data_IF_602939406069
#
_entry.id   IF_602939406069
#
_cell.length_a   1.000
_cell.length_b   1.000
_cell.length_c   1.000
_cell.angle_alpha   90.00
_cell.angle_beta   90.00
_cell.angle_gamma   90.00
#
_symmetry.space_group_name_H-M   'P 1'
#
loop_
_entity.id
_entity.type
_entity.pdbx_description
1 polymer ?
#
# COMPACT_ATOMS: atom_id res chain seq x y z
N UNK A 1 -12.36 14.65 -15.08
CA UNK A 1 -11.57 13.61 -14.13
C UNK A 1 -12.56 13.20 -12.81
N UNK A 2 -12.40 12.45 -13.15
CA UNK A 2 -12.90 11.63 -11.32
C UNK A 2 -12.30 11.73 -10.23
N UNK A 3 -12.73 11.92 -8.66
CA UNK A 3 -11.38 12.03 -8.01
C UNK A 3 -10.83 10.74 -8.15
N UNK A 4 -11.09 8.86 -8.50
CA UNK A 4 -9.95 8.08 -8.37
C UNK A 4 -8.95 8.34 -9.58
N UNK A 5 -9.33 9.06 -10.76
CA UNK A 5 -8.43 9.26 -11.62
C UNK A 5 -7.56 10.56 -11.12
N UNK A 6 -8.30 11.75 -10.72
CA UNK A 6 -7.17 12.79 -9.98
C UNK A 6 -5.92 12.33 -9.17
N UNK A 7 -6.09 11.18 -8.58
CA UNK A 7 -5.51 10.16 -7.52
C UNK A 7 -4.21 10.18 -7.92
N UNK A 8 -5.30 8.92 -9.38
CA UNK A 8 -3.94 8.11 -9.85
C UNK A 8 -2.99 8.78 -10.30
N UNK A 9 -3.41 10.25 -10.88
CA UNK A 9 -2.25 11.14 -11.75
C UNK A 9 -1.66 11.44 -11.23
N UNK A 10 -1.79 11.83 -9.65
CA UNK A 10 -1.16 12.36 -9.05
C UNK A 10 0.04 11.45 -8.14
N UNK A 11 -0.29 10.22 -7.88
CA UNK A 11 0.48 9.77 -7.47
C UNK A 11 1.47 8.89 -8.31
N UNK A 12 1.47 9.02 -10.32
CA UNK A 12 2.20 8.82 -10.99
C UNK A 12 2.94 10.04 -11.43
N UNK A 13 2.06 11.12 -11.18
CA UNK A 13 3.48 12.38 -11.58
C UNK A 13 3.76 12.91 -10.61
N UNK A 14 3.82 12.13 -9.43
CA UNK A 14 4.38 12.78 -8.15
C UNK A 14 5.93 12.37 -8.07
N UNK A 15 6.90 12.87 -7.37
CA UNK A 15 8.44 12.25 -6.99
C UNK A 15 7.98 10.93 -6.24
N UNK A 16 9.12 10.15 -6.83
CA UNK A 16 9.33 8.63 -6.01
C UNK A 16 9.28 8.58 -4.80
N UNK A 17 9.91 9.64 -4.33
CA UNK A 17 9.41 9.54 -2.90
C UNK A 17 8.28 9.52 -1.83
N UNK A 18 7.52 10.57 -2.61
CA UNK A 18 5.99 10.63 -2.13
C UNK A 18 5.29 9.12 -2.20
N UNK A 19 5.68 9.24 -3.93
CA UNK A 19 4.75 7.44 -4.38
C UNK A 19 5.44 6.42 -3.38
N UNK A 20 6.39 6.53 -2.82
CA UNK A 20 7.14 5.53 -1.88
C UNK A 20 6.33 5.28 -0.47
N UNK A 21 5.82 7.13 -0.06
CA UNK A 21 5.39 7.14 1.26
C UNK A 21 4.05 6.72 1.45
N UNK A 22 3.43 7.78 0.04
CA UNK A 22 1.52 7.31 0.37
C UNK A 22 1.36 5.20 -0.23
N UNK A 23 2.37 5.00 -0.85
CA UNK A 23 1.77 3.46 -1.03
C UNK A 23 2.38 2.27 -0.11
N UNK A 24 3.29 2.81 0.25
CA UNK A 24 4.03 1.90 1.17
C UNK A 24 3.45 1.54 2.77
N UNK A 25 3.37 2.68 3.03
CA UNK A 25 3.16 3.32 4.54
C UNK A 25 2.01 2.12 5.15
N UNK A 26 0.96 1.57 4.38
CA UNK A 26 -0.32 0.98 4.39
C UNK A 26 -0.02 -0.32 4.40
N UNK A 27 0.93 -0.52 3.77
CA UNK A 27 1.47 -2.30 3.39
C UNK A 27 2.37 -2.60 4.14
N UNK A 28 3.52 -1.63 5.07
CA UNK A 28 4.23 -1.54 6.27
C UNK A 28 3.51 -1.41 7.76
N UNK A 29 1.93 -1.01 8.03
CA UNK A 29 1.27 -1.15 9.03
C UNK A 29 1.13 -2.35 8.96
N UNK A 30 -0.02 -2.75 8.21
CA UNK A 30 -0.40 -4.37 7.97
C UNK A 30 0.41 -5.10 8.43
N UNK A 31 2.23 -5.03 8.14
CA UNK A 31 3.11 -6.11 8.19
C UNK A 31 3.10 -6.07 9.47
N UNK A 32 3.37 -4.86 10.18
CA UNK A 32 3.66 -4.92 11.25
C UNK A 32 2.65 -5.40 12.69
N UNK A 33 1.52 -5.86 12.33
CA UNK A 33 0.49 -6.57 12.89
C UNK A 33 1.06 -7.57 12.76
N UNK A 34 2.13 -8.48 12.24
CA UNK A 34 2.90 -9.92 11.67
C UNK A 34 3.50 -10.13 12.83
N UNK A 35 4.40 -9.11 13.61
CA UNK A 35 5.46 -8.86 14.33
C UNK A 35 5.47 -9.14 15.99
N UNK A 36 5.86 -10.11 16.22
CA UNK A 36 5.91 -10.71 17.52
C UNK A 36 6.01 -9.83 18.76
N UNK A 37 6.67 -8.92 18.75
CA UNK A 37 7.67 -7.93 19.84
C UNK A 37 6.46 -6.69 19.51
N UNK A 38 5.26 -6.88 18.91
CA UNK A 38 4.58 -5.34 19.04
C UNK A 38 3.72 -5.93 20.26
N UNK A 39 3.04 -4.70 20.80
CA UNK A 39 2.13 -4.64 21.79
C UNK A 39 1.22 -3.87 21.31
N UNK A 40 -0.58 -4.81 21.27
CA UNK A 40 -1.18 -4.83 20.21
C UNK A 40 -2.18 -3.44 21.43
N UNK A 41 -1.82 -1.98 20.95
CA UNK A 41 -3.30 -1.34 21.50
C UNK A 41 -4.00 -0.82 20.85
N UNK A 42 -5.07 -0.04 21.16
CA UNK A 42 -5.95 0.27 20.28
C UNK A 42 -5.98 1.04 19.20
N UNK A 43 -4.66 2.30 19.44
CA UNK A 43 -4.45 3.08 18.51
C UNK A 43 -3.70 2.80 17.60
N UNK A 44 -2.73 1.25 17.74
CA UNK A 44 -2.36 0.08 16.55
C UNK A 44 -2.95 -0.49 15.31
N UNK A 45 -4.12 -0.92 16.90
CA UNK A 45 -5.23 -1.50 15.79
C UNK A 45 -6.03 -0.66 15.09
N UNK A 46 -6.43 0.42 15.18
CA UNK A 46 -7.47 1.50 14.67
C UNK A 46 -6.48 1.65 13.60
N UNK A 47 -5.33 2.27 13.44
CA UNK A 47 -3.94 2.40 12.52
C UNK A 47 -4.26 1.67 11.16
N UNK A 48 -3.92 0.57 11.74
CA UNK A 48 -3.79 -0.80 11.38
C UNK A 48 -5.03 -1.36 10.54
N UNK A 49 -6.12 -1.25 11.17
CA UNK A 49 -7.43 -1.31 10.21
C UNK A 49 -7.36 0.34 9.32
N UNK A 50 -7.32 1.37 9.28
CA UNK A 50 -6.98 2.12 8.49
C UNK A 50 -6.16 1.74 7.19
N UNK A 51 -5.20 1.34 7.49
CA UNK A 51 -4.12 0.68 6.31
C UNK A 51 -4.43 0.06 5.80
N UNK A 52 -5.28 -0.97 6.39
CA UNK A 52 -6.04 -2.17 5.55
C UNK A 52 -7.04 -1.77 4.66
N UNK A 53 -7.65 -0.88 4.84
CA UNK A 53 -8.94 -0.29 4.01
C UNK A 53 -8.13 0.85 2.99
N UNK A 54 -6.84 1.61 3.33
CA UNK A 54 -6.35 2.22 2.32
C UNK A 54 -5.50 1.01 1.06
N UNK A 55 -4.87 0.22 1.59
CA UNK A 55 -4.15 -0.85 0.69
C UNK A 55 -5.20 -1.98 0.33
N UNK A 56 -6.28 -2.16 0.79
CA UNK A 56 -7.94 -2.83 -0.07
C UNK A 56 -7.95 -1.78 -1.34
N UNK A 57 -7.94 -0.45 -1.21
CA UNK A 57 -8.26 0.50 -2.13
C UNK A 57 -7.10 0.55 -3.16
N UNK A 58 -5.92 0.27 -2.89
CA UNK A 58 -4.83 0.39 -3.87
C UNK A 58 -4.93 -0.43 -4.43
N UNK A 59 -4.98 -1.99 -3.81
CA UNK A 59 -5.37 -3.22 -4.36
C UNK A 59 -6.08 -3.22 -5.49
N UNK A 60 -7.40 -2.55 -5.76
CA UNK A 60 -8.46 -2.81 -5.95
C UNK A 60 -8.16 -1.70 -7.51
N UNK A 61 -7.18 -0.66 -7.21
CA UNK A 61 -6.44 0.08 -8.18
C UNK A 61 -5.34 -0.55 -9.39
N UNK A 62 -4.88 -0.80 -8.83
CA UNK A 62 -4.11 -1.86 -9.04
C UNK A 62 -4.51 -3.32 -9.88
N UNK A 63 -5.33 -3.88 -9.89
CA UNK A 63 -6.07 -4.91 -10.13
C UNK A 63 -6.69 -4.20 -11.84
N UNK A 64 -7.07 -3.48 -11.67
CA UNK A 64 -8.10 -2.52 -12.89
C UNK A 64 -7.09 -1.68 -13.54
N UNK A 65 -5.88 -1.23 -13.18
CA UNK A 65 -4.61 -1.26 -13.90
C UNK A 65 -4.27 -2.32 -15.38
N UNK A 66 -3.71 -3.95 -14.60
CA UNK A 66 -4.09 -4.74 -15.13
C UNK A 66 -4.60 -4.98 -16.08
N UNK A 67 -5.92 -4.97 -15.96
CA UNK A 67 -6.93 -5.22 -16.77
C UNK A 67 -6.87 -4.20 -18.19
N UNK A 68 -6.93 -3.18 -17.51
CA UNK A 68 -6.64 -2.40 -18.99
C UNK A 68 -5.17 -2.26 -19.28
N UNK A 69 -4.33 -3.52 -18.57
CA UNK A 69 -2.85 -3.10 -19.25
C UNK A 69 -1.97 -2.23 -19.29
N UNK A 70 -2.26 -1.16 -17.90
CA UNK A 70 -1.48 0.03 -17.62
C UNK A 70 -0.54 -0.46 -16.71
N UNK A 71 0.68 -0.99 -16.91
CA UNK A 71 1.61 -1.52 -16.49
C UNK A 71 2.18 -0.73 -15.19
N UNK A 72 2.31 0.58 -15.37
CA UNK A 72 2.88 1.73 -14.51
C UNK A 72 2.00 1.94 -13.29
N UNK A 73 0.86 2.00 -13.69
CA UNK A 73 -0.30 2.40 -12.55
C UNK A 73 -0.03 0.70 -11.82
N UNK A 74 -0.52 -0.65 -12.40
CA UNK A 74 -0.22 -2.11 -11.98
C UNK A 74 1.05 -1.96 -11.13
N UNK A 75 2.02 -1.22 -11.32
CA UNK A 75 3.51 -1.36 -10.79
C UNK A 75 3.48 -0.78 -9.23
N UNK A 76 3.26 0.62 -9.29
CA UNK A 76 2.48 1.43 -8.45
C UNK A 76 1.90 0.64 -7.25
N UNK A 77 0.17 0.26 -7.65
CA UNK A 77 -0.68 -0.14 -6.82
C UNK A 77 -1.01 -0.62 -6.51
N UNK A 78 -0.08 -2.03 -6.84
CA UNK A 78 -0.03 -3.21 -6.74
C UNK A 78 0.92 -4.36 -6.65
N UNK A 79 2.17 -4.28 -7.73
CA UNK A 79 3.20 -5.10 -7.50
C UNK A 79 4.04 -4.21 -6.09
N UNK A 80 4.46 -2.89 -6.26
CA UNK A 80 5.27 -2.33 -5.18
C UNK A 80 4.62 -2.46 -3.59
N UNK A 81 3.51 -2.22 -3.38
CA UNK A 81 2.75 -2.52 -2.02
C UNK A 81 3.10 -4.00 -1.74
N UNK A 82 2.43 -4.91 -1.95
CA UNK A 82 2.47 -6.09 -2.34
C UNK A 82 4.02 -6.87 -1.65
N UNK A 83 4.68 -6.15 -2.49
CA UNK A 83 6.39 -6.61 -2.95
C UNK A 83 6.81 -6.30 -1.38
N UNK A 84 6.80 -5.41 -1.10
CA UNK A 84 7.08 -4.27 0.38
C UNK A 84 6.26 -5.03 1.82
N UNK A 85 5.16 -5.53 1.44
CA UNK A 85 4.49 -5.93 2.05
C UNK A 85 5.03 -7.50 2.55
N UNK A 86 5.04 -8.06 1.80
CA UNK A 86 6.01 -9.74 2.06
C UNK A 86 7.25 -9.35 2.33
N UNK A 87 8.28 -8.65 1.70
CA UNK A 87 9.43 -8.02 2.27
C UNK A 87 9.65 -7.41 4.02
N UNK A 88 8.86 -7.01 4.48
CA UNK A 88 8.49 -6.22 5.89
C UNK A 88 7.77 -7.84 7.31
N UNK A 89 7.14 -8.57 6.32
CA UNK A 89 6.98 -9.65 7.00
C UNK A 89 7.95 -10.53 6.51
N UNK A 90 8.59 -11.01 5.57
CA UNK A 90 10.04 -12.27 6.38
C UNK A 90 11.29 -11.41 6.76
N UNK A 91 11.16 -10.33 6.83
CA UNK A 91 12.39 -9.47 7.47
C UNK A 91 12.11 -9.09 8.73
N UNK A 92 11.16 -8.98 9.45
CA UNK A 92 10.46 -8.80 10.76
C UNK A 92 9.77 -9.91 12.01
N UNK A 93 10.10 -11.14 10.93
CA UNK A 93 9.91 -12.15 11.70
C UNK A 93 11.11 -12.93 11.75
N UNK A 94 12.14 -12.09 11.38
CA UNK A 94 13.28 -12.95 12.35
C UNK A 94 14.08 -12.20 13.57
#
# INVERSE_FOLDING_TARGET
MSLIEKYIKLINDSSHHITFLVLLTPAIGIAMLFSPDVEYTTQRITIAVICALIFAVHTIIGICALIKKQLETALNFLILPVAMGCFVICWGGK
#
